data_IF_692565636651
#
_entry.id   IF_692565636651
#
_cell.length_a   1.000
_cell.length_b   1.000
_cell.length_c   1.000
_cell.angle_alpha   90.00
_cell.angle_beta   90.00
_cell.angle_gamma   90.00
#
_symmetry.space_group_name_H-M   'P 1'
#
loop_
_entity.id
_entity.type
_entity.pdbx_description
1 polymer ?
#
# COMPACT_ATOMS: atom_id res chain seq x y z
N UNK A 1 -51.79 -18.28 3.73
CA UNK A 1 -50.34 -18.82 3.96
C UNK A 1 -49.70 -17.63 3.78
N UNK A 2 -48.64 -17.32 4.58
CA UNK A 2 -47.98 -16.62 4.59
C UNK A 2 -46.76 -17.01 3.60
N UNK A 3 -46.09 -16.57 2.48
CA UNK A 3 -44.79 -16.38 1.70
C UNK A 3 -43.61 -16.65 2.93
N UNK A 4 -42.83 -17.64 3.22
CA UNK A 4 -41.69 -17.62 3.90
C UNK A 4 -41.01 -16.83 2.78
N UNK A 5 -40.47 -15.77 3.30
CA UNK A 5 -39.25 -15.06 2.69
C UNK A 5 -37.82 -16.05 2.93
N UNK A 6 -37.75 -16.24 2.01
CA UNK A 6 -35.97 -16.49 2.35
C UNK A 6 -35.36 -16.22 2.29
N UNK A 7 -34.56 -15.81 3.25
CA UNK A 7 -33.75 -14.91 4.07
C UNK A 7 -32.10 -15.47 3.14
N UNK A 8 -31.76 -14.63 2.32
CA UNK A 8 -30.56 -15.34 1.42
C UNK A 8 -29.78 -15.04 2.13
N UNK A 9 -28.76 -16.33 2.08
CA UNK A 9 -27.46 -16.55 3.06
C UNK A 9 -26.63 -14.84 2.89
N UNK A 10 -26.04 -14.56 4.04
CA UNK A 10 -25.40 -13.24 4.51
C UNK A 10 -23.97 -13.89 3.51
N UNK A 11 -24.02 -12.22 2.24
CA UNK A 11 -23.12 -12.19 1.21
C UNK A 11 -21.74 -12.20 2.17
N UNK A 12 -21.18 -13.30 1.18
CA UNK A 12 -19.78 -13.47 1.87
C UNK A 12 -18.62 -12.28 1.90
N UNK A 13 -18.31 -11.92 2.78
CA UNK A 13 -17.37 -10.81 3.40
C UNK A 13 -16.44 -10.86 2.12
N UNK A 14 -15.85 -9.33 1.54
CA UNK A 14 -15.40 -9.12 0.45
C UNK A 14 -13.68 -9.30 1.64
N UNK A 15 -12.94 -9.85 0.41
CA UNK A 15 -11.61 -10.72 1.19
C UNK A 15 -10.48 -9.52 0.44
N UNK A 16 -9.66 -9.02 1.84
CA UNK A 16 -8.77 -8.19 1.18
C UNK A 16 -6.99 -8.79 1.36
N UNK A 17 -6.07 -8.30 0.87
CA UNK A 17 -4.70 -8.73 1.00
C UNK A 17 -3.94 -6.91 1.46
N UNK A 18 -3.11 -7.16 2.65
CA UNK A 18 -2.07 -5.88 2.21
C UNK A 18 -0.72 -6.40 2.99
N UNK A 19 0.19 -6.11 2.03
CA UNK A 19 1.34 -6.11 2.23
C UNK A 19 1.90 -5.34 3.29
N UNK A 20 2.86 -5.51 4.14
CA UNK A 20 4.00 -4.78 5.08
C UNK A 20 2.94 -3.74 5.61
N UNK A 21 1.88 -4.74 6.69
CA UNK A 21 1.04 -4.98 7.23
C UNK A 21 1.38 -4.64 8.89
N UNK A 22 2.21 -5.15 9.44
CA UNK A 22 2.82 -5.30 10.89
C UNK A 22 2.92 -3.62 11.56
N UNK A 23 2.88 -2.54 10.78
CA UNK A 23 2.43 -1.54 11.16
C UNK A 23 2.60 -0.36 10.06
N UNK A 24 2.15 1.23 10.68
CA UNK A 24 2.48 2.25 9.87
C UNK A 24 0.80 2.01 8.95
N UNK A 25 1.15 2.89 7.80
CA UNK A 25 0.29 2.67 6.85
C UNK A 25 -0.94 1.47 6.16
N UNK A 26 0.10 0.16 6.75
CA UNK A 26 0.01 -1.24 6.12
C UNK A 26 -1.39 -1.15 7.20
N UNK A 27 -0.79 -1.32 8.13
CA UNK A 27 -1.75 -1.21 9.62
C UNK A 27 -2.98 -0.59 9.47
N UNK A 28 -2.81 0.51 9.48
CA UNK A 28 -4.07 1.67 9.55
C UNK A 28 -4.81 1.23 8.37
N UNK A 29 -4.31 1.07 7.13
CA UNK A 29 -5.19 0.23 6.04
C UNK A 29 -6.08 -0.87 6.38
N UNK A 30 -5.54 -2.09 7.15
CA UNK A 30 -5.95 -3.12 7.20
C UNK A 30 -7.31 -2.74 8.21
N UNK A 31 -6.89 -2.20 9.19
CA UNK A 31 -7.87 -1.61 10.58
C UNK A 31 -8.64 -0.79 9.60
N UNK A 32 -8.64 -0.27 8.62
CA UNK A 32 -9.77 0.85 7.98
C UNK A 32 -10.65 -0.37 7.03
N UNK A 33 -9.89 -1.29 6.71
CA UNK A 33 -10.36 -2.32 5.82
C UNK A 33 -11.52 -2.98 6.75
N UNK A 34 -10.99 -3.51 7.82
CA UNK A 34 -11.71 -4.45 8.56
C UNK A 34 -13.21 -3.61 9.06
N UNK A 35 -12.60 -2.40 9.64
CA UNK A 35 -14.27 -1.93 9.58
C UNK A 35 -14.98 -1.62 8.72
N UNK A 36 -14.94 -1.48 7.54
CA UNK A 36 -15.28 -1.29 6.09
C UNK A 36 -16.12 -2.66 5.68
N UNK A 37 -15.82 -4.09 7.00
CA UNK A 37 -16.99 -5.51 6.66
C UNK A 37 -15.74 -6.48 5.67
N UNK A 38 -14.70 -6.21 5.48
CA UNK A 38 -13.65 -6.82 4.85
C UNK A 38 -13.05 -7.84 5.80
N UNK A 39 -12.87 -9.00 4.99
CA UNK A 39 -12.03 -10.04 5.90
C UNK A 39 -10.55 -9.55 5.36
N UNK A 40 -9.25 -9.77 6.48
CA UNK A 40 -8.21 -9.13 5.61
C UNK A 40 -6.99 -9.96 6.25
N UNK A 41 -5.97 -10.46 4.74
CA UNK A 41 -4.74 -11.21 5.20
C UNK A 41 -3.91 -9.93 5.21
N UNK A 42 -3.04 -9.80 6.05
CA UNK A 42 -2.16 -8.95 6.93
C UNK A 42 -0.62 -9.63 6.63
N UNK A 43 0.03 -9.40 5.24
CA UNK A 43 1.15 -9.73 5.16
C UNK A 43 2.58 -9.10 5.90
N UNK A 44 3.70 -9.48 6.59
CA UNK A 44 4.95 -9.13 6.65
C UNK A 44 6.18 -9.77 7.12
N UNK A 45 7.15 -9.56 7.07
CA UNK A 45 8.40 -10.30 7.24
C UNK A 45 8.87 -9.75 9.00
N UNK A 46 7.87 -8.95 9.28
CA UNK A 46 8.22 -8.49 10.53
C UNK A 46 6.75 -9.55 11.57
N UNK A 47 7.67 -10.75 12.32
CA UNK A 47 6.70 -10.89 13.58
C UNK A 47 5.39 -10.70 13.74
N UNK A 48 5.91 -9.87 14.63
CA UNK A 48 4.77 -8.79 14.73
C UNK A 48 3.72 -8.26 14.04
N UNK A 49 3.38 -9.11 12.88
CA UNK A 49 2.39 -9.20 12.24
C UNK A 49 1.02 -9.69 12.83
N UNK A 50 1.78 -10.87 13.27
CA UNK A 50 0.44 -11.49 14.14
C UNK A 50 -0.12 -10.62 15.27
N UNK A 51 0.59 -10.29 16.26
CA UNK A 51 0.05 -9.55 17.16
C UNK A 51 -0.72 -8.16 16.67
N UNK A 52 -0.35 -7.65 15.78
CA UNK A 52 -1.17 -6.48 14.96
C UNK A 52 -2.62 -7.24 14.08
N UNK A 53 -2.51 -8.42 13.80
CA UNK A 53 -3.43 -9.05 13.42
C UNK A 53 -4.64 -9.33 14.75
N UNK A 54 -4.19 -9.92 15.62
CA UNK A 54 -4.28 -10.51 16.93
C UNK A 54 -5.32 -8.95 17.62
N UNK A 55 -4.43 -8.11 17.63
CA UNK A 55 -5.34 -6.78 18.35
C UNK A 55 -6.11 -5.73 16.70
N UNK A 56 -6.57 -6.48 16.27
CA UNK A 56 -7.31 -5.68 15.06
C UNK A 56 -8.62 -6.39 15.10
N UNK A 57 -8.47 -7.95 15.76
CA UNK A 57 -9.34 -8.79 16.04
C UNK A 57 -9.98 -9.65 14.68
N UNK A 58 -11.69 -9.81 15.00
CA UNK A 58 -12.00 -10.85 13.91
C UNK A 58 -11.90 -10.55 12.50
N UNK A 59 -11.90 -11.58 11.98
CA UNK A 59 -11.91 -10.95 10.55
C UNK A 59 -9.67 -10.66 9.84
N UNK A 60 -8.96 -9.81 10.91
CA UNK A 60 -7.71 -10.13 10.77
C UNK A 60 -6.94 -11.39 10.98
N UNK A 61 -5.92 -11.63 9.80
CA UNK A 61 -5.68 -13.33 8.91
C UNK A 61 -3.67 -12.79 8.99
N UNK A 62 -2.75 -12.87 10.16
CA UNK A 62 -1.58 -12.39 9.61
C UNK A 62 -1.06 -13.89 8.85
N UNK A 63 -0.01 -13.77 7.87
CA UNK A 63 1.10 -14.09 7.07
C UNK A 63 2.38 -13.74 7.24
N UNK A 64 2.94 -14.32 7.34
CA UNK A 64 4.27 -14.10 7.02
C UNK A 64 4.81 -14.22 5.44
N UNK A 65 5.31 -12.99 5.22
CA UNK A 65 5.65 -13.14 3.50
C UNK A 65 6.83 -11.46 3.53
N UNK A 66 7.67 -12.63 2.46
CA UNK A 66 8.55 -11.50 2.21
C UNK A 66 8.46 -11.35 0.37
N UNK A 67 7.53 -9.84 0.41
CA UNK A 67 7.88 -9.51 -1.29
C UNK A 67 8.89 -9.57 -2.06
N UNK A 68 10.07 -9.90 -1.67
CA UNK A 68 10.93 -10.07 -2.90
C UNK A 68 11.15 -11.52 -3.46
N UNK A 69 10.06 -12.46 -2.70
CA UNK A 69 10.30 -13.81 -3.21
C UNK A 69 8.80 -13.97 -3.66
N UNK A 70 8.73 -13.98 -4.95
CA UNK A 70 7.44 -14.52 -5.98
C UNK A 70 6.64 -15.53 -5.21
N UNK A 71 7.43 -16.51 -5.18
CA UNK A 71 6.68 -17.77 -4.23
C UNK A 71 5.68 -17.93 -3.13
N UNK A 72 6.46 -17.11 -2.33
CA UNK A 72 5.64 -16.52 -1.18
C UNK A 72 4.41 -15.75 -1.31
N UNK A 73 4.44 -14.52 -2.03
CA UNK A 73 3.42 -13.55 -2.46
C UNK A 73 2.23 -14.69 -3.32
N UNK A 74 2.93 -15.47 -4.37
CA UNK A 74 2.07 -16.53 -4.91
C UNK A 74 1.24 -17.12 -3.61
N UNK A 75 1.84 -18.38 -2.99
CA UNK A 75 1.30 -18.75 -1.92
C UNK A 75 0.63 -17.98 -1.00
N UNK A 76 0.98 -16.81 -0.82
CA UNK A 76 0.29 -15.92 -0.03
C UNK A 76 -1.42 -15.87 -0.75
N UNK A 77 -1.23 -15.70 -1.77
CA UNK A 77 -2.71 -15.20 -2.17
C UNK A 77 -3.92 -16.91 -2.88
N UNK A 78 -2.70 -17.92 -2.75
CA UNK A 78 -3.66 -19.19 -2.92
C UNK A 78 -4.29 -19.40 -1.89
N UNK A 79 -3.09 -18.97 -0.23
CA UNK A 79 -3.91 -19.21 0.92
C UNK A 79 -5.21 -18.30 0.91
N UNK A 80 -5.27 -17.22 0.89
CA UNK A 80 -6.35 -16.41 0.65
C UNK A 80 -7.22 -17.21 0.12
N UNK A 81 -7.08 -17.38 -1.08
CA UNK A 81 -8.15 -17.92 -1.81
C UNK A 81 -9.06 -19.23 -1.15
N UNK A 82 -8.08 -20.14 -1.17
CA UNK A 82 -8.41 -21.22 -0.56
C UNK A 82 -9.11 -21.72 0.82
N UNK A 83 -8.91 -20.43 1.65
CA UNK A 83 -9.30 -20.45 2.92
C UNK A 83 -10.70 -19.81 2.69
N UNK A 84 -10.78 -18.22 2.05
CA UNK A 84 -11.96 -17.16 1.94
C UNK A 84 -12.88 -17.17 0.66
N UNK A 85 -12.26 -18.45 -0.13
CA UNK A 85 -12.89 -18.56 -1.66
C UNK A 85 -12.72 -17.41 -2.46
N UNK A 86 -12.26 -16.13 -2.28
CA UNK A 86 -11.94 -15.08 -3.29
C UNK A 86 -10.81 -14.04 -2.88
N UNK A 87 -10.54 -12.80 -3.54
CA UNK A 87 -10.21 -12.45 -3.59
C UNK A 87 -10.46 -10.90 -4.40
N UNK A 88 -10.85 -9.76 -3.58
CA UNK A 88 -11.45 -8.41 -4.07
C UNK A 88 -10.52 -7.21 -4.14
N UNK A 89 -9.95 -7.75 -3.01
CA UNK A 89 -8.48 -6.24 -2.98
C UNK A 89 -7.78 -7.08 -2.40
N UNK A 90 -6.61 -6.12 -3.86
CA UNK A 90 -4.78 -6.30 -2.98
C UNK A 90 -4.28 -5.35 -3.14
N UNK A 91 -3.89 -4.52 -1.93
CA UNK A 91 -2.81 -3.34 -1.48
C UNK A 91 -1.81 -3.71 -1.69
N UNK A 92 -0.46 -3.55 -2.65
CA UNK A 92 0.62 -3.63 -2.44
C UNK A 92 1.61 -2.35 -1.90
N UNK A 93 1.22 -2.96 -0.60
CA UNK A 93 1.87 -1.65 0.80
C UNK A 93 3.39 -1.58 1.09
N UNK A 94 4.08 -2.76 1.04
CA UNK A 94 5.34 -2.78 1.33
C UNK A 94 6.13 -2.47 0.83
N UNK A 95 7.37 -1.88 1.74
CA UNK A 95 8.34 -0.69 1.20
C UNK A 95 9.12 -0.27 2.10
N UNK A 96 10.21 0.12 1.59
CA UNK A 96 11.36 0.45 2.69
C UNK A 96 11.90 1.99 1.97
N UNK A 97 11.67 2.78 3.15
CA UNK A 97 12.81 4.02 3.18
C UNK A 97 14.01 4.00 2.98
N UNK A 98 14.83 4.88 2.04
CA UNK A 98 16.28 4.83 2.04
C UNK A 98 16.88 6.17 1.02
N UNK A 99 17.90 6.47 1.20
CA UNK A 99 18.42 7.31 0.46
C UNK A 99 20.01 7.58 0.90
N UNK A 100 19.93 9.14 0.16
CA UNK A 100 21.79 9.18 0.14
C UNK A 100 22.16 9.65 -1.10
N UNK A 101 23.20 10.43 -1.18
CA UNK A 101 23.80 10.56 -2.83
C UNK A 101 24.20 9.31 -3.66
N UNK A 102 23.66 9.03 -4.59
CA UNK A 102 23.65 8.29 -5.68
C UNK A 102 25.25 7.62 -5.80
N UNK A 103 26.01 8.77 -5.63
CA UNK A 103 27.41 8.26 -6.08
C UNK A 103 28.37 7.05 -4.61
N UNK A 104 27.10 7.75 -3.33
CA UNK A 104 27.69 7.29 -1.50
C UNK A 104 26.61 5.28 -1.81
N UNK A 105 25.73 4.87 -3.00
CA UNK A 105 24.66 4.38 -2.30
C UNK A 105 25.74 2.71 -2.95
N UNK A 106 25.50 1.87 -1.79
CA UNK A 106 25.83 0.75 -1.66
C UNK A 106 24.99 -0.23 -2.58
N UNK A 107 25.20 -1.14 -3.42
CA UNK A 107 25.21 -2.07 -4.31
C UNK A 107 24.17 -2.64 -3.49
N UNK A 108 23.76 -3.27 -2.26
CA UNK A 108 23.39 -3.62 -0.86
C UNK A 108 21.90 -2.90 -0.38
N UNK A 109 22.48 -1.82 -0.19
CA UNK A 109 21.25 -0.86 -0.38
C UNK A 109 20.54 -0.57 -1.33
N UNK A 110 21.26 -0.65 -2.13
CA UNK A 110 20.34 0.05 -4.01
C UNK A 110 19.25 -1.56 -4.30
N UNK A 111 19.97 -3.33 -4.10
CA UNK A 111 19.18 -4.41 -4.47
C UNK A 111 17.84 -4.69 -3.16
N UNK A 112 18.03 -3.90 -1.61
CA UNK A 112 17.11 -3.85 -0.47
C UNK A 112 15.84 -2.91 -1.41
N UNK A 113 16.38 -1.49 -1.70
CA UNK A 113 14.99 -0.48 -1.94
C UNK A 113 14.37 -1.30 -3.21
N UNK A 114 15.03 -1.85 -4.51
CA UNK A 114 14.36 -2.04 -5.28
C UNK A 114 13.82 -3.22 -5.33
N UNK A 115 14.25 -4.34 -4.99
CA UNK A 115 13.97 -5.28 -4.58
C UNK A 115 12.33 -5.19 -3.46
N UNK A 116 12.78 -4.31 -2.62
CA UNK A 116 10.77 -4.39 -1.74
C UNK A 116 9.95 -3.42 -2.97
N UNK A 117 10.31 -2.51 -2.86
CA UNK A 117 9.45 -1.32 -3.78
C UNK A 117 8.78 -1.56 -4.82
N UNK A 118 9.79 -2.34 -5.55
CA UNK A 118 9.56 -2.15 -7.33
C UNK A 118 9.47 -3.94 -7.63
N UNK A 119 10.22 -4.83 -7.25
CA UNK A 119 10.17 -6.50 -6.97
C UNK A 119 8.76 -6.78 -6.56
N UNK A 120 8.82 -6.37 -5.32
CA UNK A 120 7.73 -6.43 -4.66
C UNK A 120 6.18 -6.01 -4.92
N UNK A 121 6.14 -5.21 -5.69
CA UNK A 121 5.35 -4.72 -6.04
C UNK A 121 4.85 -5.47 -7.22
N UNK A 122 5.73 -5.61 -8.07
CA UNK A 122 5.66 -6.64 -9.46
C UNK A 122 4.65 -8.00 -9.13
N UNK A 123 5.45 -8.58 -8.16
CA UNK A 123 5.14 -9.92 -7.68
C UNK A 123 3.62 -10.17 -6.97
N UNK A 124 3.32 -8.95 -6.41
CA UNK A 124 1.91 -8.35 -6.09
C UNK A 124 0.92 -8.38 -6.75
N UNK A 125 1.12 -7.51 -7.78
CA UNK A 125 0.12 -7.13 -8.62
C UNK A 125 0.31 -8.46 -9.39
N UNK A 126 1.00 -9.18 -9.85
CA UNK A 126 1.32 -10.49 -10.57
C UNK A 126 0.45 -11.28 -10.01
N UNK A 127 0.49 -11.79 -8.98
CA UNK A 127 -0.04 -13.04 -8.12
C UNK A 127 -1.47 -12.32 -7.94
N UNK A 128 -2.35 -11.09 -7.86
CA UNK A 128 -3.29 -10.59 -7.46
C UNK A 128 -3.80 -10.78 -8.76
N UNK A 129 -3.74 -10.28 -10.04
CA UNK A 129 -3.92 -10.16 -11.32
C UNK A 129 -4.99 -11.49 -11.77
N UNK A 130 -3.39 -12.94 -11.42
CA UNK A 130 -3.48 -13.99 -11.56
C UNK A 130 -5.17 -14.63 -11.01
N UNK A 131 -5.11 -14.20 -10.02
CA UNK A 131 -6.33 -14.76 -8.85
C UNK A 131 -7.55 -14.04 -9.29
N UNK A 132 -7.40 -12.74 -9.84
CA UNK A 132 -8.96 -11.71 -10.08
C UNK A 132 -9.13 -12.17 -11.21
N UNK A 133 -8.57 -12.44 -12.48
CA UNK A 133 -8.64 -12.90 -13.63
C UNK A 133 -9.72 -13.89 -14.21
N UNK A 134 -9.90 -15.32 -13.65
CA UNK A 134 -10.60 -16.12 -13.64
C UNK A 134 -12.09 -15.72 -12.91
N UNK A 135 -11.93 -14.39 -11.85
CA UNK A 135 -13.16 -13.95 -11.26
C UNK A 135 -13.90 -13.00 -11.85
N UNK A 136 -13.37 -12.58 -13.12
CA UNK A 136 -13.44 -11.35 -13.88
C UNK A 136 -13.96 -9.90 -12.72
N UNK A 137 -13.86 -9.77 -11.49
CA UNK A 137 -13.54 -8.68 -11.22
C UNK A 137 -12.41 -8.46 -10.02
N UNK A 138 -12.14 -7.22 -9.50
CA UNK A 138 -11.30 -7.18 -8.43
C UNK A 138 -10.94 -5.55 -8.41
N UNK A 139 -9.73 -5.20 -7.28
CA UNK A 139 -9.37 -3.58 -7.17
C UNK A 139 -7.68 -4.13 -6.63
N UNK A 140 -7.19 -3.56 -7.20
CA UNK A 140 -5.37 -3.75 -6.90
C UNK A 140 -4.82 -2.23 -6.85
N UNK A 141 -4.64 -1.78 -5.71
CA UNK A 141 -4.26 -0.27 -5.24
C UNK A 141 -2.53 -0.72 -4.53
N UNK A 142 -1.81 -0.08 -5.39
CA UNK A 142 -0.41 -0.06 -5.48
C UNK A 142 -0.17 1.40 -4.40
N UNK A 143 1.12 1.39 -3.77
CA UNK A 143 1.35 2.08 -2.55
C UNK A 143 3.07 2.60 -3.47
N UNK A 144 2.35 4.32 -4.44
CA UNK A 144 3.65 4.78 -4.74
C UNK A 144 4.07 6.00 -3.66
N UNK A 145 4.62 7.09 -3.74
CA UNK A 145 5.27 8.09 -3.15
C UNK A 145 4.88 9.75 -4.10
N UNK A 146 4.81 10.72 -3.55
CA UNK A 146 5.27 12.09 -4.18
C UNK A 146 6.18 12.33 -5.11
N UNK A 147 7.39 11.09 -4.50
CA UNK A 147 8.63 11.45 -4.50
C UNK A 147 8.68 10.49 -5.91
N UNK A 148 7.93 9.69 -6.53
CA UNK A 148 7.82 9.31 -7.94
C UNK A 148 7.45 10.11 -8.93
N UNK A 149 7.14 11.49 -8.59
CA UNK A 149 6.62 12.00 -9.58
C UNK A 149 7.70 13.31 -9.62
N UNK A 150 8.14 14.07 -8.33
CA UNK A 150 9.21 15.13 -8.26
C UNK A 150 10.31 13.98 -6.82
N UNK A 151 11.39 14.12 -7.18
CA UNK A 151 12.31 13.16 -6.46
C UNK A 151 13.46 14.16 -6.11
N UNK A 152 13.41 14.49 -4.68
CA UNK A 152 14.37 15.30 -3.85
C UNK A 152 16.02 14.78 -4.08
N UNK A 153 17.08 15.70 -4.15
CA UNK A 153 17.94 14.95 -3.67
C UNK A 153 18.48 14.25 -2.85
N UNK A 154 18.82 13.10 -3.06
CA UNK A 154 19.15 12.12 -1.81
C UNK A 154 18.35 10.97 -1.89
N UNK A 155 17.14 11.38 -2.42
CA UNK A 155 15.84 9.96 -2.95
C UNK A 155 15.80 8.80 -4.16
N UNK A 156 17.45 9.30 -4.87
CA UNK A 156 16.74 9.03 -6.15
C UNK A 156 16.74 7.57 -6.57
N UNK A 157 17.11 6.52 -5.68
CA UNK A 157 16.31 5.33 -5.93
C UNK A 157 15.60 4.98 -5.57
N UNK A 158 14.60 5.32 -4.31
CA UNK A 158 13.55 5.50 -3.38
C UNK A 158 12.63 5.71 -4.96
N UNK A 159 13.02 7.07 -5.65
CA UNK A 159 11.78 8.20 -6.54
C UNK A 159 11.78 7.07 -7.61
N UNK A 160 12.77 6.33 -8.08
CA UNK A 160 13.27 5.39 -8.89
C UNK A 160 12.07 4.46 -8.86
N UNK A 161 12.08 4.01 -7.88
CA UNK A 161 11.20 2.63 -7.90
C UNK A 161 9.80 3.06 -7.62
N UNK A 162 9.66 4.37 -6.81
CA UNK A 162 7.74 4.46 -6.48
C UNK A 162 7.23 5.27 -8.27
N UNK A 163 8.33 5.70 -8.84
CA UNK A 163 7.95 6.06 -10.62
C UNK A 163 7.89 4.49 -11.31
N UNK A 164 8.48 3.82 -11.50
CA UNK A 164 8.11 2.87 -11.55
C UNK A 164 6.89 1.62 -11.30
N UNK A 165 6.56 2.00 -9.65
CA UNK A 165 4.96 1.43 -9.26
C UNK A 165 4.17 2.47 -10.11
N UNK A 166 4.28 3.51 -9.89
CA UNK A 166 3.14 4.83 -11.43
C UNK A 166 3.14 4.25 -12.53
N UNK A 167 3.96 3.81 -12.79
CA UNK A 167 4.16 3.36 -14.43
C UNK A 167 3.07 1.85 -14.38
N UNK A 168 4.13 0.48 -13.33
CA UNK A 168 3.44 -0.35 -13.29
C UNK A 168 1.29 -0.58 -13.60
N UNK A 169 1.53 0.76 -12.78
CA UNK A 169 -0.13 1.16 -12.27
C UNK A 169 -1.41 1.13 -13.90
N UNK A 170 -0.10 1.99 -14.24
CA UNK A 170 -0.90 2.75 -15.83
C UNK A 170 -0.93 1.09 -16.31
N UNK A 171 0.21 0.89 -16.80
CA UNK A 171 0.14 -0.46 -17.33
C UNK A 171 -0.94 -1.45 -17.25
N UNK A 172 -1.05 -2.16 -16.08
CA UNK A 172 -1.88 -2.82 -15.23
C UNK A 172 -3.17 -2.30 -15.53
N UNK A 173 -3.42 -1.40 -15.12
CA UNK A 173 -5.13 -1.25 -15.47
C UNK A 173 -5.16 -0.68 -16.59
N UNK A 174 -4.94 -0.34 -17.82
CA UNK A 174 -5.01 -0.83 -18.94
C UNK A 174 -4.75 -2.34 -19.68
N UNK A 175 -4.37 -3.35 -19.44
CA UNK A 175 -4.29 -4.61 -19.16
C UNK A 175 -5.43 -5.48 -18.73
N UNK A 176 -5.89 -5.15 -17.42
CA UNK A 176 -6.89 -5.43 -16.29
C UNK A 176 -8.24 -5.24 -16.84
N UNK A 177 -7.98 -3.92 -16.98
CA UNK A 177 -9.89 -3.44 -17.59
C UNK A 177 -10.16 -4.29 -18.09
N UNK A 178 -10.33 -4.72 -18.98
CA UNK A 178 -10.88 -5.98 -19.93
C UNK A 178 -11.69 -7.05 -19.25
N UNK A 179 -11.06 -7.26 -18.00
CA UNK A 179 -11.36 -8.15 -16.87
C UNK A 179 -12.49 -7.91 -16.15
N UNK A 180 -13.14 -6.73 -15.83
CA UNK A 180 -13.38 -6.02 -14.87
C UNK A 180 -12.46 -5.59 -14.01
N UNK A 181 -11.22 -5.91 -13.81
CA UNK A 181 -9.85 -5.00 -12.24
C UNK A 181 -9.91 -4.08 -12.85
N UNK A 182 -10.25 -3.21 -11.76
CA UNK A 182 -9.29 -1.73 -11.33
C UNK A 182 -7.96 -1.65 -10.82
N UNK A 183 -7.25 -1.21 -11.11
CA UNK A 183 -5.68 -1.01 -10.76
C UNK A 183 -5.21 0.45 -10.58
N UNK A 184 -5.13 1.10 -9.24
CA UNK A 184 -4.91 2.56 -8.87
C UNK A 184 -3.53 2.57 -7.85
N UNK A 185 -3.09 3.63 -8.06
CA UNK A 185 -1.94 3.83 -7.38
C UNK A 185 -2.52 5.02 -6.04
N UNK A 186 -2.06 4.96 -5.03
CA UNK A 186 -1.87 6.02 -3.59
C UNK A 186 -0.48 6.53 -3.85
N UNK A 187 -0.49 7.87 -3.99
CA UNK A 187 1.15 8.50 -3.77
C UNK A 187 0.85 9.33 -2.48
N UNK A 188 1.22 8.46 -0.88
CA UNK A 188 1.36 9.54 0.15
C UNK A 188 2.74 10.72 -0.13
N UNK A 189 1.93 11.80 0.84
CA UNK A 189 3.26 12.59 0.82
C UNK A 189 4.15 12.85 2.57
N UNK A 190 4.37 13.58 3.13
CA UNK A 190 4.78 13.86 4.42
C UNK A 190 4.03 13.08 5.15
N UNK A 191 3.72 11.51 6.31
CA UNK A 191 3.01 10.66 6.73
C UNK A 191 3.97 10.49 7.56
N UNK A 192 2.70 10.95 8.82
CA UNK A 192 3.57 10.67 10.53
C UNK A 192 4.01 9.18 10.74
N UNK A 193 4.97 8.31 10.16
CA UNK A 193 4.90 7.37 10.49
C UNK A 193 6.73 6.85 10.51
N UNK A 194 6.91 6.03 11.34
CA UNK A 194 8.77 6.07 11.52
C UNK A 194 9.56 5.90 10.44
N UNK A 195 9.23 5.47 9.41
CA UNK A 195 10.12 5.79 8.29
C UNK A 195 10.07 7.21 7.89
N UNK A 196 9.32 8.20 8.21
CA UNK A 196 9.23 9.29 7.85
C UNK A 196 9.85 10.12 8.75
N UNK A 197 10.27 9.69 10.06
CA UNK A 197 10.49 10.23 11.01
C UNK A 197 11.54 9.78 11.53
N UNK A 198 12.21 8.88 11.01
CA UNK A 198 13.45 8.51 10.87
C UNK A 198 14.25 9.54 9.55
N UNK A 199 13.65 9.14 8.17
CA UNK A 199 14.19 10.30 7.04
C UNK A 199 14.47 11.53 7.82
N UNK A 200 13.39 12.50 8.23
CA UNK A 200 13.48 13.90 9.08
C UNK A 200 14.74 14.07 10.14
N UNK A 201 15.00 12.98 10.95
CA UNK A 201 16.16 12.64 11.92
C UNK A 201 17.47 12.58 11.33
N UNK A 202 17.31 12.10 10.21
CA UNK A 202 19.19 11.46 9.17
C UNK A 202 19.28 13.13 8.92
N UNK A 203 17.90 13.92 8.36
CA UNK A 203 17.82 14.91 7.40
C UNK A 203 18.76 16.17 8.71
N UNK A 204 18.30 16.04 9.88
CA UNK A 204 18.24 17.03 10.88
C UNK A 204 20.08 16.89 11.38
N UNK A 205 19.92 15.68 12.00
CA UNK A 205 21.65 14.89 12.14
C UNK A 205 22.46 15.50 10.43
N UNK A 206 22.67 15.01 9.61
CA UNK A 206 22.83 15.99 8.57
C UNK A 206 23.25 17.53 8.78
N UNK A 207 22.00 17.91 8.84
CA UNK A 207 22.29 19.42 8.97
C UNK A 207 22.70 20.34 9.74
N UNK A 208 23.09 19.45 11.05
CA UNK A 208 23.59 19.67 12.27
C UNK A 208 22.52 21.13 13.18
N UNK A 209 20.75 20.76 12.49
CA UNK A 209 19.72 21.66 13.30
C UNK A 209 18.69 20.52 13.55
N UNK A 210 18.23 21.12 15.20
CA UNK A 210 17.26 20.78 15.80
C UNK A 210 16.53 19.60 15.09
N UNK A 211 16.08 18.40 15.45
CA UNK A 211 14.91 17.78 15.07
C UNK A 211 13.32 18.43 14.65
N UNK A 212 13.15 19.35 15.58
CA UNK A 212 11.98 19.94 15.98
C UNK A 212 11.78 21.18 14.58
N UNK A 213 13.08 21.71 14.32
CA UNK A 213 12.61 22.71 13.00
C UNK A 213 12.67 22.18 12.31
N UNK A 214 13.50 20.81 11.82
CA UNK A 214 12.80 19.79 10.43
C UNK A 214 11.74 19.75 9.79
N UNK A 215 11.23 19.28 11.22
CA UNK A 215 9.50 19.08 11.27
C UNK A 215 8.77 19.96 11.22
N UNK A 216 9.04 21.20 11.62
CA UNK A 216 8.59 22.16 11.62
C UNK A 216 8.66 23.02 10.35
N UNK A 217 9.49 22.62 9.69
CA UNK A 217 9.75 23.43 8.30
C UNK A 217 9.21 22.44 6.95
N UNK A 218 8.94 21.65 7.52
CA UNK A 218 8.12 20.37 6.81
C UNK A 218 6.94 20.41 6.73
N UNK A 219 6.25 20.58 7.90
CA UNK A 219 4.56 20.84 7.96
C UNK A 219 4.39 22.50 7.60
N UNK A 220 5.31 23.59 7.41
CA UNK A 220 5.33 24.71 7.26
C UNK A 220 4.84 24.99 5.37
N UNK A 221 5.45 23.60 4.59
CA UNK A 221 5.34 23.57 3.22
C UNK A 221 4.03 22.62 3.30
N UNK A 222 3.50 22.16 4.02
CA UNK A 222 2.00 21.08 3.94
C UNK A 222 0.71 22.04 3.87
N UNK A 223 0.40 22.65 2.93
CA UNK A 223 -1.15 23.87 3.04
C UNK A 223 -1.67 23.26 3.69
N UNK A 224 -2.33 22.14 4.21
CA UNK A 224 -2.91 21.74 5.17
C UNK A 224 -2.56 21.85 6.42
N UNK A 225 -1.26 22.71 6.69
CA UNK A 225 -0.29 22.40 8.08
C UNK A 225 -0.70 21.60 9.09
N UNK A 226 -0.65 20.25 8.23
CA UNK A 226 0.27 19.00 9.13
C UNK A 226 0.20 17.95 8.28
N UNK A 227 1.37 17.14 9.04
CA UNK A 227 1.53 15.59 8.84
C UNK A 227 0.35 14.99 8.25
N UNK A 228 0.21 14.01 6.95
CA UNK A 228 -0.77 12.94 6.99
C UNK A 228 -0.47 12.01 8.18
N UNK A 229 -1.50 11.19 7.96
CA UNK A 229 -1.71 9.88 8.76
C UNK A 229 -2.13 8.83 7.98
N UNK A 230 -1.58 7.69 8.64
CA UNK A 230 -1.89 6.35 7.70
C UNK A 230 -4.04 6.40 7.77
N UNK A 231 -4.62 6.95 8.25
CA UNK A 231 -6.08 7.16 8.28
C UNK A 231 -6.46 8.12 7.08
N UNK A 232 -5.30 8.88 6.76
CA UNK A 232 -5.57 9.86 5.33
C UNK A 232 -5.32 8.78 4.20
N UNK A 233 -4.30 8.03 4.46
CA UNK A 233 -4.30 7.07 3.18
C UNK A 233 -5.19 5.74 3.19
N UNK A 234 -5.78 5.71 3.88
CA UNK A 234 -6.55 4.05 4.60
C UNK A 234 -7.91 4.76 3.53
N UNK A 235 -8.09 6.08 4.25
CA UNK A 235 -9.70 6.62 3.35
C UNK A 235 -9.73 6.24 1.99
N UNK A 236 -8.51 6.50 1.10
CA UNK A 236 -8.49 6.54 0.15
C UNK A 236 -8.56 4.78 -0.64
N UNK A 237 -7.86 4.33 0.56
CA UNK A 237 -7.86 3.08 -0.17
C UNK A 237 -8.98 2.32 -0.27
N UNK A 238 -10.19 2.70 0.85
CA UNK A 238 -11.27 2.36 1.30
C UNK A 238 -12.30 2.40 0.15
N UNK A 239 -11.94 4.23 -0.30
CA UNK A 239 -12.87 4.29 -1.55
C UNK A 239 -12.66 3.94 -2.93
N UNK A 240 -11.29 3.42 -3.22
CA UNK A 240 -10.50 2.58 -4.12
C UNK A 240 -11.19 1.17 -4.42
N UNK A 241 -11.67 0.51 -2.91
CA UNK A 241 -11.76 -0.81 -2.98
C UNK A 241 -13.52 -1.00 -3.05
N UNK A 242 -14.42 0.27 -3.09
CA UNK A 242 -15.36 0.20 -2.97
C UNK A 242 -16.69 0.57 -4.84
N UNK A 243 -17.24 0.42 -4.75
CA UNK A 243 -18.31 0.65 -6.12
C UNK A 243 -18.35 1.80 -6.37
N UNK A 244 -18.18 2.80 -5.53
CA UNK A 244 -18.08 4.10 -5.43
C UNK A 244 -17.06 4.30 -6.77
N UNK A 245 -15.79 3.85 -6.29
CA UNK A 245 -14.91 3.66 -7.30
C UNK A 245 -15.43 2.93 -8.87
N UNK A 246 -16.29 2.91 -8.98
CA UNK A 246 -16.41 1.65 -9.89
C UNK A 246 -15.68 2.47 -11.76
N UNK A 247 -16.00 3.83 -12.02
CA UNK A 247 -15.35 4.25 -13.07
C UNK A 247 -13.87 4.83 -12.91
N UNK A 248 -13.17 4.20 -11.84
CA UNK A 248 -12.00 4.84 -11.37
C UNK A 248 -10.62 3.70 -11.87
N UNK A 249 -9.90 3.90 -12.67
CA UNK A 249 -8.77 3.01 -12.83
C UNK A 249 -7.04 3.63 -13.22
N UNK A 250 -6.26 3.20 -13.31
CA UNK A 250 -4.87 3.72 -13.95
C UNK A 250 -5.09 5.28 -13.14
N UNK A 251 -5.61 5.51 -11.83
CA UNK A 251 -5.11 6.89 -11.10
C UNK A 251 -3.72 7.22 -10.31
N UNK A 252 -3.26 7.79 -10.34
CA UNK A 252 -1.98 8.03 -8.98
C UNK A 252 -2.88 8.96 -8.60
N UNK A 253 -3.34 8.91 -7.27
CA UNK A 253 -4.06 10.27 -6.24
C UNK A 253 -2.72 10.31 -5.55
N UNK A 254 -2.29 11.08 -5.16
CA UNK A 254 -2.06 12.39 -4.03
C UNK A 254 -2.31 12.38 -2.89
N UNK A 255 -1.82 12.06 -1.73
CA UNK A 255 -2.52 11.97 -0.04
C UNK A 255 -1.49 12.96 0.58
N UNK A 256 -0.86 14.08 -0.16
CA UNK A 256 -0.07 14.58 0.56
C UNK A 256 -0.21 15.88 1.38
N UNK A 257 -1.58 16.35 1.89
CA UNK A 257 -1.97 17.85 2.10
C UNK A 257 -1.96 18.87 1.23
N UNK A 258 -1.71 18.87 -0.24
CA UNK A 258 -1.25 19.70 -1.15
C UNK A 258 0.09 20.21 -1.43
N UNK A 259 0.93 19.23 -0.61
CA UNK A 259 2.31 19.39 -0.46
C UNK A 259 3.23 19.32 -2.15
N UNK A 260 2.28 19.08 -2.97
CA UNK A 260 3.16 18.55 -4.23
C UNK A 260 1.49 18.37 -5.27
N UNK A 261 0.81 19.68 -5.30
CA UNK A 261 -0.26 19.93 -6.38
C UNK A 261 0.31 19.65 -7.99
N UNK A 262 -0.55 19.22 -8.55
CA UNK A 262 0.03 18.62 -9.62
C UNK A 262 -0.93 19.47 -10.85
#
# INVERSE_FOLDING_TARGET
MATEAHAQPPALARVAIVTGAARGLGLDIAGRLLRDGMAVFMADVDEGVSDAASWLGTGAFAADCDVRDAGQVDSLVQTTVTRLGRLDLFVANAGVGGGGPIADMSDEGYRQIVGVNLDGAFFSCRAAARAMIPAGAGSIVTLGSIFGRDTPAGAGVYGATKAGVIALTHALARELGPYGIRVNCVSPGNMATEMHWTALRRRSAAAGVPFELVVEEVRADIPLGRHGTGTDVAAIVSFLASDDAAYVTGQTINVDGGYQPI
#
